data_IF_798533060900
#
_entry.id   IF_798533060900
#
_cell.length_a   1.000
_cell.length_b   1.000
_cell.length_c   1.000
_cell.angle_alpha   90.00
_cell.angle_beta   90.00
_cell.angle_gamma   90.00
#
_symmetry.space_group_name_H-M   'P 1'
#
loop_
_entity.id
_entity.type
_entity.pdbx_description
1 polymer ?
#
# COMPACT_ATOMS: atom_id res chain seq x y z
N UNK A 1 -17.02 -10.83 -24.93
CA UNK A 1 -16.12 -10.25 -24.48
C UNK A 1 -15.02 -11.41 -23.64
N UNK A 2 -13.81 -11.26 -24.65
CA UNK A 2 -12.89 -12.28 -24.33
C UNK A 2 -12.37 -12.27 -22.40
N UNK A 3 -12.05 -13.13 -21.83
CA UNK A 3 -10.95 -12.95 -20.76
C UNK A 3 -10.20 -12.18 -20.49
N UNK A 4 -9.22 -11.90 -21.39
CA UNK A 4 -8.02 -10.55 -21.85
C UNK A 4 -8.95 -9.36 -21.90
N UNK A 5 -10.25 -9.01 -22.56
CA UNK A 5 -10.87 -7.89 -22.27
C UNK A 5 -11.46 -7.55 -21.26
N UNK A 6 -12.27 -8.49 -20.64
CA UNK A 6 -12.81 -8.33 -19.04
C UNK A 6 -11.15 -7.84 -18.24
N UNK A 7 -10.13 -8.62 -18.42
CA UNK A 7 -8.84 -8.27 -17.67
C UNK A 7 -8.49 -6.72 -17.69
N UNK A 8 -8.39 -6.42 -19.15
CA UNK A 8 -8.30 -4.69 -19.30
C UNK A 8 -8.86 -3.90 -19.03
N UNK A 9 -10.28 -4.34 -19.06
CA UNK A 9 -11.16 -3.16 -19.12
C UNK A 9 -11.38 -3.19 -17.10
N UNK A 10 -11.32 -4.09 -16.64
CA UNK A 10 -11.24 -3.94 -14.90
C UNK A 10 -9.99 -3.17 -14.46
N UNK A 11 -8.74 -3.19 -15.55
CA UNK A 11 -7.65 -2.53 -15.25
C UNK A 11 -7.75 -0.95 -14.96
N UNK A 12 -8.01 -0.49 -15.97
CA UNK A 12 -8.97 0.32 -16.51
C UNK A 12 -9.62 1.50 -15.60
N UNK A 13 -10.77 0.66 -15.63
CA UNK A 13 -12.12 1.17 -14.66
C UNK A 13 -11.98 1.07 -13.06
N UNK A 14 -11.25 -0.01 -12.42
CA UNK A 14 -11.12 0.22 -11.13
C UNK A 14 -10.20 1.37 -10.45
N UNK A 15 -9.13 1.89 -11.25
CA UNK A 15 -8.71 2.69 -10.67
C UNK A 15 -9.04 3.86 -10.95
N UNK A 16 -10.05 4.66 -12.12
CA UNK A 16 -11.01 4.98 -12.22
C UNK A 16 -11.71 5.55 -11.35
N UNK A 17 -12.71 4.22 -10.75
CA UNK A 17 -13.78 4.50 -9.58
C UNK A 17 -13.24 4.85 -8.19
N UNK A 18 -12.10 4.52 -8.16
CA UNK A 18 -11.44 4.96 -6.75
C UNK A 18 -11.50 6.57 -6.34
N UNK A 19 -10.96 7.53 -6.99
CA UNK A 19 -10.93 8.77 -6.59
C UNK A 19 -12.87 9.24 -6.71
N UNK A 20 -13.73 8.66 -7.21
CA UNK A 20 -15.09 8.90 -7.36
C UNK A 20 -15.69 7.96 -6.43
N UNK A 21 -15.39 7.17 -5.63
CA UNK A 21 -15.82 6.30 -4.58
C UNK A 21 -14.95 7.29 -3.33
N UNK A 22 -14.09 7.70 -3.72
CA UNK A 22 -13.55 8.84 -2.29
C UNK A 22 -14.55 10.61 -1.85
N UNK A 23 -15.36 10.80 -3.48
CA UNK A 23 -15.90 11.70 -3.18
C UNK A 23 -16.98 11.56 -2.88
N UNK A 24 -17.67 10.03 -2.85
CA UNK A 24 -19.25 9.82 -2.56
C UNK A 24 -19.76 10.88 -1.15
N UNK A 25 -18.49 11.22 0.20
CA UNK A 25 -18.99 11.60 1.06
C UNK A 25 -18.98 12.98 0.69
N UNK A 26 -17.80 13.80 0.37
CA UNK A 26 -17.91 15.17 0.45
C UNK A 26 -18.46 15.88 -0.38
N UNK A 27 -19.04 15.01 -1.63
CA UNK A 27 -19.23 15.69 -2.91
C UNK A 27 -20.94 15.43 -2.96
N UNK A 28 -21.34 14.17 -2.51
CA UNK A 28 -22.66 13.84 -2.69
C UNK A 28 -23.25 13.60 -1.65
N UNK A 29 -22.89 13.67 -0.39
CA UNK A 29 -23.25 13.92 0.94
C UNK A 29 -23.40 12.38 1.07
N UNK A 30 -23.06 11.32 0.71
CA UNK A 30 -23.60 9.82 1.35
C UNK A 30 -22.18 9.09 1.91
N UNK A 31 -22.91 8.95 2.90
CA UNK A 31 -22.07 8.53 4.13
C UNK A 31 -20.59 9.19 4.94
N UNK A 32 -19.94 8.67 5.31
CA UNK A 32 -18.72 9.34 6.24
C UNK A 32 -17.39 9.62 5.45
N UNK A 33 -16.93 10.99 5.58
CA UNK A 33 -15.85 11.35 4.98
C UNK A 33 -14.85 10.38 5.68
N UNK A 34 -13.62 10.61 4.91
CA UNK A 34 -12.20 9.70 5.61
C UNK A 34 -11.96 11.03 6.71
N UNK A 35 -11.73 12.10 6.80
CA UNK A 35 -11.71 12.58 7.90
C UNK A 35 -12.20 12.02 9.02
N UNK A 36 -13.23 12.02 9.30
CA UNK A 36 -14.70 11.73 10.48
C UNK A 36 -14.24 10.16 10.37
N UNK A 37 -14.32 9.63 9.30
CA UNK A 37 -13.90 7.56 10.11
C UNK A 37 -12.64 7.73 10.35
N UNK A 38 -11.99 8.80 9.57
CA UNK A 38 -9.85 8.44 10.84
C UNK A 38 -10.15 8.92 12.14
N UNK A 39 -11.43 10.02 12.43
CA UNK A 39 -11.42 10.49 13.86
C UNK A 39 -11.98 9.94 14.57
N UNK A 40 -13.01 8.66 14.16
CA UNK A 40 -13.52 7.62 15.01
C UNK A 40 -12.65 6.72 15.77
N UNK A 41 -11.53 6.05 14.19
CA UNK A 41 -10.41 5.04 14.30
C UNK A 41 -9.13 5.45 15.15
N UNK A 42 -9.37 6.72 15.24
CA UNK A 42 -7.85 7.49 15.38
C UNK A 42 -7.15 6.89 16.92
N UNK A 43 -6.19 5.96 16.33
CA UNK A 43 -5.11 5.33 17.32
C UNK A 43 -3.59 5.96 16.96
N UNK A 44 -2.48 6.04 17.73
CA UNK A 44 -1.09 6.49 17.45
C UNK A 44 -0.68 5.65 16.41
N UNK A 45 -1.18 4.18 15.69
CA UNK A 45 -0.99 3.59 14.42
C UNK A 45 -0.79 4.18 13.16
N UNK A 46 -2.12 4.86 13.36
CA UNK A 46 -2.98 5.44 12.11
C UNK A 46 -1.77 6.97 11.74
N UNK A 47 -1.37 6.48 10.16
CA UNK A 47 -0.40 8.07 10.41
C UNK A 47 -1.12 9.42 10.08
N UNK A 48 -0.60 10.70 10.01
CA UNK A 48 -0.74 11.85 10.16
C UNK A 48 -1.97 12.01 8.49
N UNK A 49 -2.94 12.83 8.68
CA UNK A 49 -3.48 12.68 7.24
C UNK A 49 -3.32 13.31 5.90
N UNK A 50 -2.36 13.59 5.73
CA UNK A 50 -1.35 14.33 4.72
C UNK A 50 -0.52 12.76 3.81
N UNK A 51 -0.16 11.50 4.54
CA UNK A 51 0.10 10.41 4.64
C UNK A 51 -0.70 9.96 2.97
N UNK A 52 -2.11 9.65 3.03
CA UNK A 52 -3.07 9.24 2.25
C UNK A 52 -3.10 9.76 0.90
N UNK A 53 -2.45 11.41 0.51
CA UNK A 53 -2.16 11.16 -0.57
C UNK A 53 -1.19 10.28 -1.62
N UNK A 54 -0.49 9.59 -0.81
CA UNK A 54 -0.01 8.55 -1.50
C UNK A 54 -1.28 7.61 -2.80
N UNK A 55 -2.48 7.53 -2.05
CA UNK A 55 -3.10 7.03 -2.80
C UNK A 55 -3.63 7.64 -4.14
N UNK A 56 -3.57 9.02 -3.93
CA UNK A 56 -3.19 9.98 -5.51
C UNK A 56 -2.18 9.41 -6.62
N UNK A 57 -0.97 8.82 -5.91
CA UNK A 57 0.27 8.87 -6.92
C UNK A 57 -0.17 7.06 -7.44
N UNK A 58 -0.59 6.31 -6.64
CA UNK A 58 -1.48 5.00 -6.38
C UNK A 58 -2.31 4.97 -7.69
N UNK A 59 -3.39 5.44 -7.88
CA UNK A 59 -4.36 5.56 -9.17
C UNK A 59 -3.82 6.32 -9.94
N UNK A 60 -3.20 7.22 -9.86
CA UNK A 60 -2.09 8.00 -11.64
C UNK A 60 -1.79 6.85 -11.95
N UNK A 61 -1.16 5.61 -11.20
CA UNK A 61 -0.15 4.74 -12.07
C UNK A 61 -1.42 3.67 -12.27
N UNK A 62 -2.00 3.65 -11.65
CA UNK A 62 -3.42 2.19 -11.83
C UNK A 62 -3.38 2.60 -12.96
N UNK A 63 -4.28 3.95 -12.82
CA UNK A 63 -4.68 4.74 -14.37
C UNK A 63 -3.67 4.64 -15.67
N UNK A 64 -2.30 5.18 -15.81
CA UNK A 64 -1.81 5.01 -16.86
C UNK A 64 -1.24 3.31 -17.05
N UNK A 65 -1.24 2.65 -16.30
CA UNK A 65 -1.41 0.85 -16.34
C UNK A 65 -2.50 0.71 -17.01
N UNK A 66 -3.63 0.91 -16.83
CA UNK A 66 -5.43 0.61 -17.81
C UNK A 66 -4.75 0.90 -19.00
N UNK A 67 -4.27 2.31 -19.43
CA UNK A 67 -4.13 2.74 -20.91
C UNK A 67 -2.94 2.15 -21.40
N UNK A 68 -2.54 2.10 -21.01
CA UNK A 68 -1.03 1.54 -21.41
C UNK A 68 -1.05 0.16 -22.05
N UNK A 69 -2.28 -0.71 -21.51
CA UNK A 69 -2.70 -2.05 -22.08
C UNK A 69 -3.69 -2.04 -23.43
N UNK A 70 -4.38 -0.43 -23.15
CA UNK A 70 -4.69 0.13 -24.51
C UNK A 70 -4.27 0.32 -25.88
N UNK A 71 -3.06 0.61 -25.34
CA UNK A 71 -2.05 1.17 -27.11
C UNK A 71 -1.66 -0.04 -27.42
N UNK A 72 -1.64 0.36 -29.09
CA UNK A 72 -1.31 -0.50 -29.78
C UNK A 72 0.02 -1.43 -29.84
N UNK A 73 0.63 -0.38 -28.81
CA UNK A 73 1.95 -1.34 -28.51
C UNK A 73 2.49 -2.58 -27.83
N UNK A 74 1.25 -3.33 -27.50
CA UNK A 74 1.51 -4.36 -27.29
C UNK A 74 1.08 -4.37 -26.01
N UNK A 75 1.06 -3.30 -25.03
CA UNK A 75 0.60 -3.45 -23.85
C UNK A 75 -0.27 -4.67 -23.33
N UNK A 76 -1.58 -5.13 -24.11
CA UNK A 76 -2.61 -6.14 -23.03
C UNK A 76 -1.93 -7.17 -23.52
N UNK A 77 -1.35 -8.12 -24.55
CA UNK A 77 -0.31 -9.27 -24.59
C UNK A 77 0.58 -9.00 -24.33
N UNK A 78 1.39 -8.52 -23.49
CA UNK A 78 2.50 -8.63 -22.64
C UNK A 78 2.16 -9.27 -21.82
N UNK A 79 3.85 -10.31 -21.11
CA UNK A 79 3.51 -11.24 -20.34
C UNK A 79 3.49 -10.66 -18.66
N UNK A 80 3.60 -9.40 -18.65
CA UNK A 80 3.41 -8.30 -17.48
C UNK A 80 1.79 -8.12 -17.49
N UNK A 81 0.67 -7.66 -18.70
CA UNK A 81 -0.46 -7.58 -18.10
C UNK A 81 -1.05 -9.08 -18.12
N UNK A 82 -0.94 -10.08 -18.85
CA UNK A 82 -0.99 -11.28 -18.57
C UNK A 82 -1.17 -12.03 -17.37
N UNK A 83 0.13 -11.73 -16.57
CA UNK A 83 0.31 -12.28 -14.78
C UNK A 83 0.16 -11.72 -14.10
N UNK A 84 0.19 -9.75 -14.28
CA UNK A 84 -0.13 -8.63 -13.50
C UNK A 84 -1.62 -8.58 -12.95
N UNK A 85 -2.44 -8.54 -14.23
CA UNK A 85 -3.77 -8.16 -14.85
C UNK A 85 -4.83 -8.34 -13.18
N UNK A 86 -4.90 -9.71 -13.55
CA UNK A 86 -5.50 -9.95 -12.44
C UNK A 86 -5.79 -9.96 -10.92
N UNK A 87 -4.35 -10.07 -10.47
CA UNK A 87 -4.21 -9.54 -9.37
C UNK A 87 -4.55 -8.31 -8.69
N UNK A 88 -3.74 -7.41 -9.52
CA UNK A 88 -4.24 -6.16 -9.89
C UNK A 88 -5.55 -5.49 -9.81
N UNK A 89 -6.54 -5.89 -10.53
CA UNK A 89 -7.57 -5.94 -10.57
C UNK A 89 -8.59 -6.09 -9.30
N UNK A 90 -7.84 -7.10 -8.60
CA UNK A 90 -8.39 -7.93 -7.29
C UNK A 90 -7.97 -6.71 -6.21
N UNK A 91 -6.91 -6.15 -6.22
CA UNK A 91 -6.06 -5.14 -5.36
C UNK A 91 -7.47 -4.03 -5.26
N UNK A 92 -7.24 -3.80 -6.89
CA UNK A 92 -8.24 -2.28 -6.81
C UNK A 92 -9.61 -2.34 -6.75
N UNK A 93 -10.19 -3.52 -6.65
CA UNK A 93 -11.86 -3.61 -6.62
C UNK A 93 -11.75 -3.55 -4.86
N UNK A 94 -11.12 -4.79 -4.04
CA UNK A 94 -10.83 -4.42 -2.87
C UNK A 94 -10.56 -3.11 -2.56
N UNK A 95 -9.36 -2.27 -2.65
CA UNK A 95 -10.04 -0.59 -2.60
C UNK A 95 -11.16 0.06 -2.66
N UNK A 96 -11.16 -0.09 -3.89
CA UNK A 96 -13.01 0.37 -4.08
C UNK A 96 -14.02 -0.05 -3.26
N UNK A 97 -14.28 -1.43 -3.15
CA UNK A 97 -15.10 -2.01 -1.90
C UNK A 97 -14.58 -1.32 -0.43
N UNK A 98 -13.27 -1.56 0.00
CA UNK A 98 -12.77 -0.60 1.17
C UNK A 98 -13.36 0.83 1.67
N UNK A 99 -13.30 1.43 0.34
CA UNK A 99 -13.74 2.57 0.42
C UNK A 99 -15.11 2.91 0.47
N UNK A 100 -16.05 2.96 -0.51
CA UNK A 100 -17.36 2.37 -0.38
C UNK A 100 -18.29 1.82 0.91
N UNK A 101 -17.35 0.97 1.71
CA UNK A 101 -18.19 0.05 2.99
C UNK A 101 -17.45 0.91 3.85
N UNK A 102 -16.33 1.60 4.06
CA UNK A 102 -15.83 2.38 5.20
C UNK A 102 -17.02 3.52 4.99
N UNK A 103 -17.36 4.05 4.23
CA UNK A 103 -17.78 5.39 4.22
C UNK A 103 -19.35 5.35 4.56
N UNK A 104 -20.02 4.00 4.50
CA UNK A 104 -21.14 3.56 4.72
C UNK A 104 -21.31 2.67 6.60
N UNK A 105 -20.31 2.40 6.57
CA UNK A 105 -20.24 1.39 8.14
C UNK A 105 -19.26 2.34 9.00
N UNK A 106 -19.99 1.68 10.32
CA UNK A 106 -19.49 2.26 11.80
C UNK A 106 -17.76 1.22 12.10
N UNK A 107 -18.22 -0.10 11.62
CA UNK A 107 -17.87 -1.49 12.32
C UNK A 107 -16.34 -1.45 11.46
N UNK A 108 -15.20 -1.71 12.10
CA UNK A 108 -13.92 -1.74 11.50
C UNK A 108 -13.75 -3.39 11.30
N UNK A 109 -14.00 -4.29 11.74
CA UNK A 109 -13.60 -5.86 11.37
C UNK A 109 -13.73 -5.99 10.01
N UNK A 110 -14.74 -6.28 9.66
CA UNK A 110 -14.90 -6.36 7.90
C UNK A 110 -14.71 -5.47 6.87
N UNK A 111 -13.56 -4.29 7.46
CA UNK A 111 -12.81 -3.16 6.14
C UNK A 111 -11.30 -4.28 7.15
N UNK A 112 -11.32 -4.64 7.96
CA UNK A 112 -9.70 -5.74 8.37
C UNK A 112 -10.01 -6.75 7.05
N UNK A 113 -10.86 -7.30 6.75
CA UNK A 113 -10.75 -7.97 6.18
C UNK A 113 -10.83 -8.07 4.63
N UNK A 114 -11.18 -6.77 4.45
CA UNK A 114 -10.97 -6.29 3.17
C UNK A 114 -9.48 -5.91 2.73
N UNK A 115 -9.17 -5.09 3.94
CA UNK A 115 -7.64 -4.77 3.16
C UNK A 115 -6.79 -5.86 3.27
N UNK A 116 -7.02 -6.63 4.22
CA UNK A 116 -6.37 -8.22 4.74
C UNK A 116 -6.69 -8.54 2.93
N UNK A 117 -7.84 -9.09 2.26
CA UNK A 117 -7.78 -9.85 0.77
C UNK A 117 -7.07 -8.63 -0.04
N UNK A 118 -7.38 -7.48 0.14
CA UNK A 118 -6.28 -5.90 -0.94
C UNK A 118 -4.54 -6.16 -0.73
N UNK A 119 -4.28 -6.32 0.66
CA UNK A 119 -2.83 -6.93 1.05
C UNK A 119 -2.02 -7.78 -0.03
N UNK A 120 -3.07 -9.47 0.34
CA UNK A 120 -3.03 -10.36 -0.45
C UNK A 120 -2.96 -10.50 -1.93
N UNK A 121 -3.41 -9.59 -2.48
CA UNK A 121 -3.86 -9.74 -4.05
C UNK A 121 -2.35 -8.55 -4.40
N UNK A 122 -2.13 -7.14 -3.84
CA UNK A 122 -1.06 -6.61 -4.40
C UNK A 122 0.53 -7.10 -3.57
N UNK A 123 0.77 -8.08 -2.88
CA UNK A 123 1.64 -8.73 -2.44
C UNK A 123 1.76 -9.91 -3.25
N UNK A 124 1.01 -10.52 -4.12
CA UNK A 124 0.69 -11.10 -5.13
C UNK A 124 1.08 -10.81 -6.53
N UNK A 125 0.72 -9.92 -6.31
CA UNK A 125 1.14 -8.91 -8.22
C UNK A 125 2.61 -8.53 -7.80
N UNK A 126 2.91 -7.97 -6.29
CA UNK A 126 4.78 -7.76 -6.24
C UNK A 126 5.19 -8.52 -6.78
N UNK A 127 5.19 -9.76 -5.90
CA UNK A 127 5.95 -11.02 -6.06
C UNK A 127 6.19 -11.72 -7.21
N UNK A 128 5.14 -11.43 -8.06
CA UNK A 128 4.98 -12.14 -9.51
C UNK A 128 5.85 -11.31 -10.26
N UNK A 129 5.95 -9.85 -9.88
CA UNK A 129 6.55 -8.83 -10.69
C UNK A 129 8.10 -8.78 -10.72
N UNK A 130 8.35 -9.37 -9.63
CA UNK A 130 9.72 -9.20 -8.75
C UNK A 130 10.16 -10.34 -9.83
N UNK A 131 9.43 -11.68 -10.42
CA UNK A 131 9.94 -13.26 -10.82
C UNK A 131 9.29 -12.67 -12.15
N UNK A 132 9.20 -11.82 -12.99
CA UNK A 132 8.97 -11.58 -13.98
C UNK A 132 10.71 -11.11 -15.13
N UNK A 133 10.98 -11.70 -16.02
CA UNK A 133 12.19 -12.14 -16.46
C UNK A 133 12.27 -10.49 -17.31
N UNK A 134 13.95 -9.89 -16.99
CA UNK A 134 14.24 -9.11 -17.34
C UNK A 134 14.37 -8.69 -18.85
N UNK A 135 14.18 -7.92 -19.48
CA UNK A 135 14.36 -8.08 -21.11
C UNK A 135 16.02 -7.59 -20.78
N UNK A 136 16.55 -8.14 -22.06
CA UNK A 136 17.82 -7.95 -22.39
C UNK A 136 18.96 -6.90 -22.83
N UNK A 137 17.85 -5.22 -22.76
CA UNK A 137 18.14 -4.35 -22.78
C UNK A 137 17.60 -3.43 -21.30
N UNK A 138 17.87 -4.73 -20.39
CA UNK A 138 16.71 -3.92 -19.01
C UNK A 138 15.41 -3.69 -19.33
N UNK A 139 14.94 -3.25 -17.87
CA UNK A 139 13.21 -3.03 -17.90
C UNK A 139 12.62 -2.00 -19.03
N UNK A 140 11.64 -2.23 -19.69
CA UNK A 140 11.04 -1.63 -20.62
C UNK A 140 10.57 -0.22 -19.86
N UNK A 141 10.24 0.78 -20.83
CA UNK A 141 9.72 1.86 -19.94
C UNK A 141 8.35 2.09 -19.26
N UNK A 142 7.54 1.22 -19.31
CA UNK A 142 6.40 0.93 -18.73
C UNK A 142 6.33 0.74 -17.80
N UNK A 143 7.32 -0.47 -17.69
CA UNK A 143 7.96 -1.39 -16.29
C UNK A 143 8.57 -0.44 -15.36
N UNK A 144 9.88 0.72 -15.92
CA UNK A 144 10.36 1.15 -15.14
C UNK A 144 9.74 2.07 -14.32
N UNK A 145 9.00 2.52 -14.89
CA UNK A 145 8.04 3.91 -14.18
C UNK A 145 6.27 3.57 -14.28
N UNK A 146 5.55 2.83 -14.75
CA UNK A 146 4.89 2.38 -14.09
C UNK A 146 4.44 0.93 -13.32
N UNK A 147 4.97 0.25 -13.99
CA UNK A 147 4.71 -1.09 -13.21
C UNK A 147 4.98 -1.62 -11.94
N UNK A 148 6.56 -1.17 -11.82
CA UNK A 148 7.56 -1.76 -10.11
C UNK A 148 6.95 -0.51 -9.38
N UNK A 149 6.77 0.70 -9.48
CA UNK A 149 6.20 1.98 -9.22
C UNK A 149 4.67 1.16 -8.37
N UNK A 150 3.93 1.21 -9.46
CA UNK A 150 2.27 0.68 -9.00
C UNK A 150 2.29 -0.47 -8.10
N UNK A 151 3.04 -1.49 -8.58
CA UNK A 151 2.91 -2.88 -7.29
C UNK A 151 3.78 -2.48 -6.38
N UNK A 152 4.78 -1.88 -6.44
CA UNK A 152 5.78 -2.01 -5.21
C UNK A 152 4.88 -0.37 -4.18
N UNK A 153 5.09 0.42 -4.52
CA UNK A 153 3.87 1.32 -3.83
C UNK A 153 2.30 0.83 -3.08
N UNK A 154 1.91 0.26 -4.00
CA UNK A 154 0.34 -0.61 -3.47
C UNK A 154 0.57 -1.57 -2.27
N UNK A 155 1.30 -2.41 -2.75
CA UNK A 155 2.29 -3.61 -1.91
C UNK A 155 2.31 -2.95 -0.57
N UNK A 156 3.47 -1.63 -0.55
CA UNK A 156 4.38 -1.33 0.50
C UNK A 156 3.37 -0.19 1.77
N UNK A 157 2.15 0.11 0.89
CA UNK A 157 1.65 0.92 1.33
C UNK A 157 -0.09 -0.06 2.06
N UNK A 158 -0.46 -0.68 1.51
CA UNK A 158 -1.00 -1.63 2.25
C UNK A 158 -1.18 -2.60 3.07
N UNK A 159 0.69 -2.70 3.31
CA UNK A 159 1.40 -3.59 4.58
C UNK A 159 1.22 -2.93 5.67
N UNK A 160 1.19 -1.64 5.74
CA UNK A 160 1.41 -0.63 6.83
C UNK A 160 -0.18 -0.22 6.78
N UNK A 161 -0.96 -0.21 6.17
CA UNK A 161 -2.42 0.41 6.99
C UNK A 161 -2.93 -0.95 6.79
N UNK A 162 -2.78 -2.11 6.69
CA UNK A 162 -3.06 -3.60 6.86
C UNK A 162 -3.55 -3.18 8.52
N UNK A 163 -2.34 -2.82 9.67
CA UNK A 163 -1.94 -2.77 10.84
C UNK A 163 -2.67 -1.85 11.26
N UNK A 164 -2.79 -0.42 10.45
CA UNK A 164 -3.78 0.67 11.08
C UNK A 164 -5.22 0.44 10.69
N UNK A 165 -5.89 -0.54 10.06
CA UNK A 165 -7.10 -0.64 10.06
C UNK A 165 -7.76 -1.68 11.51
N UNK A 166 -6.54 -2.80 11.59
CA UNK A 166 -6.67 -3.12 13.00
C UNK A 166 -6.50 -3.16 14.02
N UNK A 167 -5.83 -1.97 14.30
CA UNK A 167 -5.59 -1.05 15.22
C UNK A 167 -6.85 0.03 15.64
N UNK A 168 -7.53 0.69 14.57
CA UNK A 168 -8.62 1.30 14.24
C UNK A 168 -10.40 0.27 14.61
N UNK A 169 -9.87 -1.10 14.17
CA UNK A 169 -10.89 -2.05 14.34
C UNK A 169 -10.74 -2.57 16.12
N UNK A 170 -9.73 -2.79 16.40
CA UNK A 170 -9.83 -2.58 17.45
C UNK A 170 -10.19 -1.57 18.67
N UNK A 171 -10.11 -0.36 18.38
CA UNK A 171 -10.38 0.39 19.28
C UNK A 171 -11.99 0.91 19.41
N UNK A 172 -12.60 0.57 18.19
CA UNK A 172 -14.01 0.83 17.72
C UNK A 172 -14.45 -0.67 18.56
N UNK A 173 -14.17 -1.51 18.83
CA UNK A 173 -14.45 -3.20 19.36
C UNK A 173 -14.49 -2.54 20.90
N UNK A 174 -13.54 -1.51 21.25
CA UNK A 174 -13.16 -1.35 22.44
C UNK A 174 -12.15 -2.36 23.18
N UNK A 175 -11.62 -3.24 22.24
CA UNK A 175 -10.25 -4.10 22.88
C UNK A 175 -9.11 -3.28 23.64
N UNK A 176 -8.96 -1.53 22.61
CA UNK A 176 -8.11 -0.89 22.53
C UNK A 176 -8.89 0.42 23.28
N UNK A 177 -8.18 0.68 24.48
CA UNK A 177 -8.73 1.35 25.27
C UNK A 177 -8.07 2.78 25.24
N UNK A 178 -8.92 4.04 25.44
CA UNK A 178 -7.73 5.30 25.44
C UNK A 178 -7.47 5.65 26.65
N UNK A 179 -6.62 5.05 27.18
CA UNK A 179 -5.92 4.79 28.25
C UNK A 179 -4.74 5.53 28.52
N UNK A 180 -4.30 6.01 27.30
CA UNK A 180 -2.66 6.14 27.54
C UNK A 180 -1.78 5.13 27.22
N UNK A 181 -1.58 4.27 28.48
CA UNK A 181 0.04 3.58 28.69
C UNK A 181 -0.50 2.05 27.66
N UNK A 182 -1.79 1.84 28.08
CA UNK A 182 -1.97 0.73 27.19
C UNK A 182 -2.57 0.44 25.56
N UNK A 183 -2.32 1.92 25.35
CA UNK A 183 -3.00 2.57 24.17
C UNK A 183 -1.72 2.45 23.11
N UNK A 184 -0.65 3.01 23.94
CA UNK A 184 0.59 3.09 23.38
C UNK A 184 1.52 2.01 23.41
N UNK A 185 1.11 0.69 24.35
CA UNK A 185 1.78 -0.66 24.57
C UNK A 185 1.11 -1.32 23.45
N UNK A 186 -0.16 -1.49 23.34
CA UNK A 186 -1.28 -1.87 21.62
C UNK A 186 -0.31 -1.08 20.38
N UNK A 187 -0.56 0.14 20.13
CA UNK A 187 0.41 0.87 19.06
C UNK A 187 1.82 0.50 18.94
N UNK A 188 2.48 -0.02 20.24
CA UNK A 188 4.11 -0.30 19.72
C UNK A 188 3.67 -1.56 19.47
N UNK A 189 3.24 -2.56 19.67
CA UNK A 189 3.22 -4.05 19.66
C UNK A 189 2.45 -4.49 17.79
N UNK A 190 1.36 -3.33 17.72
CA UNK A 190 1.25 -3.20 16.40
C UNK A 190 2.05 -2.96 15.01
N UNK A 191 2.94 -2.17 15.63
CA UNK A 191 3.82 -0.94 15.07
C UNK A 191 5.26 -2.07 14.50
N UNK A 192 5.40 -3.13 15.41
CA UNK A 192 6.48 -4.28 15.61
C UNK A 192 6.03 -5.12 14.66
N UNK A 193 4.78 -5.96 15.21
CA UNK A 193 4.50 -6.65 14.08
C UNK A 193 4.12 -6.29 12.90
N UNK A 194 3.66 -5.10 12.26
CA UNK A 194 3.97 -4.90 11.18
C UNK A 194 5.12 -4.36 10.68
N UNK A 195 6.06 -3.93 11.13
CA UNK A 195 7.47 -4.41 10.82
C UNK A 195 8.33 -5.47 10.48
N UNK A 196 7.64 -6.50 11.41
CA UNK A 196 8.34 -8.09 11.20
C UNK A 196 7.89 -8.53 9.44
N UNK A 197 6.40 -7.87 9.25
CA UNK A 197 6.24 -8.52 8.00
C UNK A 197 6.70 -7.50 6.94
N UNK A 198 6.87 -6.01 6.85
CA UNK A 198 7.53 -5.05 6.27
C UNK A 198 8.75 -6.11 6.14
N UNK A 199 9.69 -5.90 6.86
CA UNK A 199 10.95 -6.87 6.74
C UNK A 199 11.07 -8.03 6.04
N UNK A 200 10.17 -8.82 6.37
CA UNK A 200 9.85 -9.99 5.94
C UNK A 200 9.53 -10.10 4.16
N UNK A 201 8.85 -9.06 4.00
CA UNK A 201 8.79 -8.90 2.45
C UNK A 201 10.07 -8.29 1.79
N UNK A 202 10.63 -7.31 2.57
CA UNK A 202 11.91 -6.98 1.56
C UNK A 202 12.67 -7.45 1.87
N UNK A 203 13.16 -8.48 2.77
CA UNK A 203 13.61 -9.64 2.48
C UNK A 203 13.35 -10.64 1.39
N UNK A 204 12.33 -11.11 1.48
CA UNK A 204 12.26 -12.10 0.20
C UNK A 204 12.19 -11.21 -1.17
N UNK A 205 11.93 -9.66 -1.28
CA UNK A 205 12.04 -9.19 -2.61
C UNK A 205 13.41 -8.43 -3.08
N UNK A 206 14.14 -9.03 -2.18
CA UNK A 206 15.69 -8.68 -2.15
C UNK A 206 15.99 -7.16 -2.53
N UNK A 207 14.93 -6.29 -1.40
CA UNK A 207 15.32 -4.90 -1.62
C UNK A 207 14.44 -3.89 -2.42
N UNK A 208 13.38 -4.17 -2.51
CA UNK A 208 12.51 -2.99 -3.52
C UNK A 208 12.25 -1.73 -3.10
N UNK A 209 12.93 -0.43 -4.04
CA UNK A 209 13.04 0.63 -3.55
C UNK A 209 11.36 1.42 -3.11
N UNK A 210 10.54 0.83 -4.33
CA UNK A 210 8.98 1.54 -4.39
C UNK A 210 8.18 0.60 -3.20
N UNK A 211 8.67 -0.21 -2.70
CA UNK A 211 7.76 -1.13 -1.00
C UNK A 211 8.42 -0.16 -0.15
N UNK A 212 9.99 -0.04 -0.24
CA UNK A 212 10.82 0.63 1.08
C UNK A 212 10.34 2.29 1.03
N UNK A 213 9.91 2.69 -0.02
CA UNK A 213 9.56 4.30 -0.24
C UNK A 213 7.79 4.62 0.35
N UNK A 214 7.17 3.74 0.24
CA UNK A 214 5.89 3.37 0.32
C UNK A 214 5.66 3.50 2.05
N UNK A 215 6.64 2.15 2.21
CA UNK A 215 6.17 2.12 3.85
C UNK A 215 7.21 3.18 4.74
N UNK A 216 8.24 3.77 3.99
CA UNK A 216 9.20 4.98 4.71
C UNK A 216 8.07 6.35 4.85
N UNK A 217 7.45 6.69 3.67
CA UNK A 217 5.93 7.68 3.96
C UNK A 217 5.51 7.02 4.95
N UNK A 218 4.71 6.57 4.85
CA UNK A 218 3.83 5.72 5.90
C UNK A 218 4.50 6.01 7.46
N UNK A 219 5.57 5.28 7.61
CA UNK A 219 6.08 5.44 9.22
C UNK A 219 6.62 7.34 9.45
N UNK A 220 6.99 7.80 8.44
CA UNK A 220 7.04 9.02 8.68
C UNK A 220 5.53 10.33 8.76
N UNK A 221 4.40 9.27 8.28
CA UNK A 221 3.11 10.30 8.64
C UNK A 221 2.46 9.43 9.58
N UNK A 222 3.56 8.54 10.20
CA UNK A 222 2.81 8.30 11.59
C UNK A 222 3.88 8.72 12.97
N UNK A 223 5.16 9.23 13.19
CA UNK A 223 5.86 9.71 13.16
C UNK A 223 5.17 11.04 13.72
N UNK A 224 5.07 11.96 12.25
CA UNK A 224 4.56 13.04 12.37
C UNK A 224 3.28 13.21 13.44
N UNK A 225 2.51 12.29 13.16
CA UNK A 225 1.01 12.35 13.98
C UNK A 225 1.85 12.37 15.57
N UNK A 226 2.31 11.55 15.70
CA UNK A 226 2.84 11.63 17.20
C UNK A 226 3.75 11.64 17.65
N UNK A 227 4.50 13.36 16.80
CA UNK A 227 5.15 14.20 17.53
C UNK A 227 4.69 15.84 17.17
N UNK A 228 3.97 15.90 16.47
CA UNK A 228 3.55 17.41 16.08
C UNK A 228 1.84 17.15 16.10
N UNK A 229 1.11 16.28 15.45
CA UNK A 229 -0.63 16.28 14.97
C UNK A 229 -1.02 15.91 16.73
N UNK A 230 -1.23 15.07 17.32
CA UNK A 230 -1.71 14.58 18.14
C UNK A 230 -0.82 14.59 19.42
N UNK A 231 -0.24 15.38 19.69
CA UNK A 231 0.34 15.54 20.59
C UNK A 231 1.98 13.97 21.12
N UNK A 232 2.68 14.21 22.06
CA UNK A 232 4.06 13.69 21.76
C UNK A 232 4.13 12.30 22.51
N UNK A 233 3.77 11.43 21.45
CA UNK A 233 4.19 10.15 22.00
C UNK A 233 5.84 9.41 21.63
N UNK A 234 6.46 9.42 22.72
CA UNK A 234 7.79 9.11 22.85
C UNK A 234 8.23 7.40 22.41
N UNK A 235 7.16 6.51 23.08
CA UNK A 235 7.64 5.09 22.50
C UNK A 235 7.04 4.61 21.31
N UNK A 236 5.79 5.22 20.22
CA UNK A 236 5.49 5.14 18.90
C UNK A 236 6.43 5.92 18.23
N UNK A 237 7.17 7.15 18.48
CA UNK A 237 8.28 7.99 17.75
C UNK A 237 9.21 7.12 17.31
N UNK A 238 9.63 6.42 18.41
CA UNK A 238 11.22 5.78 19.20
C UNK A 238 10.80 4.55 17.96
N UNK A 239 9.84 3.68 18.06
CA UNK A 239 9.56 2.58 17.29
C UNK A 239 9.47 2.65 15.91
N UNK A 240 8.74 4.28 15.69
CA UNK A 240 8.77 4.43 13.66
C UNK A 240 10.15 4.72 13.15
N UNK A 241 10.91 5.87 13.88
CA UNK A 241 11.99 6.11 13.71
C UNK A 241 13.39 4.66 13.21
N UNK A 242 12.86 3.80 14.53
CA UNK A 242 14.32 2.90 14.12
C UNK A 242 13.51 2.01 13.32
N UNK A 243 12.34 1.69 12.97
CA UNK A 243 11.78 0.72 11.27
C UNK A 243 12.17 1.59 10.51
N UNK A 244 12.38 2.81 10.30
CA UNK A 244 12.16 3.79 9.37
C UNK A 244 13.57 3.48 8.86
N UNK A 245 14.65 3.52 10.06
CA UNK A 245 15.79 3.40 9.91
C UNK A 245 16.54 1.94 9.06
N UNK A 246 16.06 0.99 9.84
CA UNK A 246 15.62 -0.37 9.51
C UNK A 246 15.42 -0.62 7.94
N UNK A 247 14.43 -0.05 7.76
CA UNK A 247 13.67 -0.25 6.38
C UNK A 247 14.90 0.73 4.99
N UNK A 248 15.09 1.64 5.33
CA UNK A 248 15.98 2.26 4.46
C UNK A 248 17.54 1.55 4.49
N UNK A 249 17.85 1.16 5.52
CA UNK A 249 19.32 0.26 5.47
C UNK A 249 19.22 -0.96 4.51
N UNK A 250 18.37 -1.52 5.16
CA UNK A 250 18.08 -2.72 4.37
C UNK A 250 17.47 -2.53 2.88
N UNK A 251 16.80 -1.63 2.15
CA UNK A 251 16.50 -1.20 0.89
C UNK A 251 17.99 -0.43 0.70
N UNK A 252 18.72 -0.12 0.97
CA UNK A 252 20.10 0.55 0.42
C UNK A 252 21.33 -0.45 0.45
N UNK A 253 21.35 -1.31 1.24
CA UNK A 253 22.19 -2.36 1.22
C UNK A 253 22.18 -3.32 0.11
N UNK A 254 20.67 -3.82 0.17
CA UNK A 254 20.38 -4.79 -1.63
C UNK A 254 20.50 -3.76 -2.52
N UNK A 255 20.21 -2.54 -2.77
CA UNK A 255 20.32 -1.58 -3.85
C UNK A 255 21.62 -1.97 -4.22
N UNK A 256 22.88 -2.22 -3.48
CA UNK A 256 24.05 -2.03 -3.88
C UNK A 256 24.68 -3.39 -4.35
N UNK A 257 24.33 -4.52 -3.72
CA UNK A 257 24.65 -6.15 -3.84
C UNK A 257 24.20 -6.12 -5.25
N UNK A 258 23.14 -5.90 -5.98
CA UNK A 258 22.51 -5.62 -7.62
C UNK A 258 23.06 -4.97 -8.36
N UNK A 259 23.75 -4.27 -8.08
CA UNK A 259 25.22 -3.36 -8.64
C UNK A 259 26.09 -4.14 -9.15
N UNK A 260 26.75 -4.61 -7.86
CA UNK A 260 27.95 -5.62 -8.13
C UNK A 260 27.56 -6.78 -7.95
N UNK A 261 27.12 -7.24 -9.33
CA UNK A 261 27.20 -8.20 -10.65
C UNK A 261 28.66 -8.98 -10.74
N UNK A 262 28.92 -10.28 -10.81
CA UNK A 262 29.87 -10.73 -10.50
C UNK A 262 30.53 -10.37 -11.85
N UNK A 263 32.17 -10.14 -11.70
CA UNK A 263 33.65 -9.06 -12.46
C UNK A 263 33.09 -10.58 -13.76
N UNK A 264 32.49 -10.10 -15.20
CA UNK A 264 33.17 -11.09 -16.16
C UNK A 264 34.59 -11.56 -16.35
N UNK A 265 34.29 -13.11 -15.67
CA UNK A 265 35.27 -13.52 -15.72
C UNK A 265 36.34 -13.37 -17.29
N UNK A 266 37.46 -13.77 -17.01
CA UNK A 266 38.27 -13.06 -18.15
C UNK A 266 38.41 -14.15 -18.84
#
# INVERSE_FOLDING_TARGET
MTRDDTRTLLNLVLPILQPLAGAMAPVFGIGHTMAEMSARSQTPVVPAGYAFSIWGVIFALGIAWGIWQLLPSGGRDSLAARRLGWPLAAAFACANLWMVVAALTENGWHLVLIILLMLAASLTAFFINRRLPAHAGGPAWPERWIIRPLVGLMAGWVSVASFANIAGAARISGAIQPDGAGETLAAVLILLAAGGLVLGVLWAAQGSPWYAAAVAWALVGILYANTVERGFNAAVAAVSVGLLAVVLAMAWQRARFTRSGPLPSR
#
